data_IF_881690244810
#
_entry.id   IF_881690244810
#
_cell.length_a   1.000
_cell.length_b   1.000
_cell.length_c   1.000
_cell.angle_alpha   90.00
_cell.angle_beta   90.00
_cell.angle_gamma   90.00
#
_symmetry.space_group_name_H-M   'P 1'
#
loop_
_entity.id
_entity.type
_entity.pdbx_description
1 polymer ?
#
# COMPACT_ATOMS: atom_id res chain seq x y z
N UNK A 1 -2.57 -25.73 8.32
CA UNK A 1 -3.25 -24.35 8.62
C UNK A 1 -3.56 -23.71 7.58
N UNK A 2 -4.92 -23.40 6.99
CA UNK A 2 -5.10 -22.84 5.78
C UNK A 2 -5.53 -21.21 6.12
N UNK A 3 -4.44 -20.72 6.26
CA UNK A 3 -4.71 -19.09 6.04
C UNK A 3 -5.93 -18.35 5.79
N UNK A 4 -6.59 -18.09 5.77
CA UNK A 4 -7.89 -17.42 5.60
C UNK A 4 -7.39 -16.10 5.10
N UNK A 5 -6.70 -15.59 4.08
CA UNK A 5 -6.90 -14.39 3.02
C UNK A 5 -8.01 -13.45 3.21
N UNK A 6 -7.79 -12.56 3.78
CA UNK A 6 -8.82 -11.86 3.27
C UNK A 6 -8.80 -11.29 1.87
N UNK A 7 -9.83 -11.59 1.08
CA UNK A 7 -9.90 -11.11 -0.17
C UNK A 7 -10.07 -10.10 -0.26
N UNK A 8 -11.16 -9.11 0.53
CA UNK A 8 -11.21 -7.73 0.56
C UNK A 8 -9.98 -6.45 0.58
N UNK A 9 -9.18 -6.99 1.90
CA UNK A 9 -8.03 -6.39 1.78
C UNK A 9 -7.08 -6.21 0.75
N UNK A 10 -6.54 -7.56 0.03
CA UNK A 10 -6.02 -7.47 -1.08
C UNK A 10 -6.46 -6.97 -2.04
N UNK A 11 -7.74 -6.58 -2.35
CA UNK A 11 -8.89 -5.75 -3.07
C UNK A 11 -8.96 -4.57 -2.99
N UNK A 12 -9.11 -3.41 -1.93
CA UNK A 12 -8.96 -2.62 -1.58
C UNK A 12 -7.11 -2.01 -1.94
N UNK A 13 -6.47 -2.77 -1.27
CA UNK A 13 -4.76 -2.53 -1.48
C UNK A 13 -4.59 -2.39 -3.14
N UNK A 14 -5.07 -3.22 -3.88
CA UNK A 14 -5.18 -3.46 -5.79
C UNK A 14 -5.14 -1.78 -5.74
N UNK A 15 -6.86 -1.27 -5.63
CA UNK A 15 -7.51 -0.33 -5.43
C UNK A 15 -6.48 1.04 -5.88
N UNK A 16 -6.19 1.09 -4.49
CA UNK A 16 -5.12 2.18 -3.76
C UNK A 16 -3.68 2.00 -4.48
N UNK A 17 -3.27 1.08 -5.32
CA UNK A 17 -1.95 1.08 -6.02
C UNK A 17 -1.78 1.07 -7.10
N UNK A 18 -2.31 0.26 -7.95
CA UNK A 18 -2.56 0.25 -9.66
C UNK A 18 -4.06 0.71 -10.10
N UNK A 19 -4.96 1.05 -9.34
CA UNK A 19 -6.07 1.98 -10.33
C UNK A 19 -6.13 3.39 -10.50
N UNK A 20 -5.55 3.86 -9.29
CA UNK A 20 -5.69 5.47 -9.18
C UNK A 20 -5.36 5.58 -11.05
N UNK A 21 -4.56 5.55 -11.56
CA UNK A 21 -4.27 5.22 -13.42
C UNK A 21 -4.98 4.38 -13.93
N UNK A 22 -6.13 3.63 -13.62
CA UNK A 22 -7.34 2.76 -14.38
C UNK A 22 -8.53 3.71 -14.31
N UNK A 23 -8.74 3.75 -15.27
CA UNK A 23 -10.85 3.91 -15.29
C UNK A 23 -11.53 3.03 -14.31
N UNK A 24 -12.50 2.81 -13.78
CA UNK A 24 -13.42 2.27 -12.97
C UNK A 24 -13.62 0.82 -13.55
N UNK A 25 -13.90 0.79 -14.44
CA UNK A 25 -14.02 -0.62 -15.36
C UNK A 25 -12.87 -1.59 -15.90
N UNK A 26 -11.64 -1.00 -15.98
CA UNK A 26 -10.49 -1.66 -15.90
C UNK A 26 -10.41 -2.34 -14.47
N UNK A 27 -10.17 -1.27 -13.48
CA UNK A 27 -10.35 -1.91 -12.25
C UNK A 27 -11.24 -2.84 -11.59
N UNK A 28 -11.92 -3.11 -11.83
CA UNK A 28 -13.27 -4.02 -11.94
C UNK A 28 -12.82 -5.40 -12.53
N UNK A 29 -12.33 -5.19 -13.56
CA UNK A 29 -12.06 -6.63 -14.74
C UNK A 29 -10.39 -6.68 -14.08
N UNK A 30 -9.71 -6.24 -13.79
CA UNK A 30 -8.44 -6.47 -13.00
C UNK A 30 -8.25 -7.38 -11.88
N UNK A 31 -9.30 -6.73 -10.56
CA UNK A 31 -10.06 -7.47 -9.57
C UNK A 31 -10.56 -8.75 -9.98
N UNK A 32 -11.15 -9.01 -10.68
CA UNK A 32 -11.90 -10.15 -11.02
C UNK A 32 -10.73 -11.56 -11.45
N UNK A 33 -9.91 -11.02 -12.31
CA UNK A 33 -8.81 -11.37 -12.86
C UNK A 33 -8.07 -12.21 -11.81
N UNK A 34 -7.55 -11.51 -10.82
CA UNK A 34 -6.87 -11.51 -9.68
C UNK A 34 -7.47 -12.41 -8.92
N UNK A 35 -8.73 -12.25 -8.51
CA UNK A 35 -9.21 -13.32 -7.79
C UNK A 35 -9.79 -14.81 -8.14
N UNK A 36 -10.08 -15.15 -9.65
CA UNK A 36 -10.07 -16.18 -10.34
C UNK A 36 -8.35 -16.92 -10.70
N UNK A 37 -7.36 -16.05 -11.07
CA UNK A 37 -6.26 -16.60 -11.49
C UNK A 37 -5.04 -16.49 -10.45
N UNK A 38 -4.83 -17.75 -9.55
CA UNK A 38 -3.97 -18.21 -8.99
C UNK A 38 -2.51 -17.51 -9.33
N UNK A 39 -2.20 -17.92 -10.58
CA UNK A 39 -0.71 -17.22 -10.96
C UNK A 39 -0.38 -15.69 -11.11
N UNK A 40 -1.79 -15.28 -11.30
CA UNK A 40 -1.76 -13.59 -11.29
C UNK A 40 -1.84 -12.98 -9.98
N UNK A 41 -2.24 -14.15 -8.83
CA UNK A 41 -2.30 -13.04 -7.73
C UNK A 41 -0.77 -13.65 -6.79
N UNK A 42 -0.04 -14.81 -7.10
CA UNK A 42 1.59 -15.20 -6.89
C UNK A 42 2.30 -13.80 -7.52
N UNK A 43 1.83 -13.64 -8.64
CA UNK A 43 2.99 -12.48 -9.37
C UNK A 43 2.53 -10.86 -8.61
N UNK A 44 1.22 -11.12 -8.29
CA UNK A 44 0.90 -9.62 -8.01
C UNK A 44 1.54 -9.45 -6.07
N UNK A 45 1.26 -10.97 -5.59
CA UNK A 45 2.00 -10.71 -4.36
C UNK A 45 3.48 -10.67 -4.55
N UNK A 46 4.09 -11.18 -5.41
CA UNK A 46 6.02 -10.96 -5.62
C UNK A 46 5.96 -9.55 -5.72
N UNK A 47 5.45 -8.69 -6.68
CA UNK A 47 5.06 -7.01 -7.26
C UNK A 47 5.25 -6.76 -5.74
N UNK A 48 4.10 -6.74 -4.96
CA UNK A 48 3.84 -5.87 -3.86
C UNK A 48 5.13 -5.98 -2.61
N UNK A 49 5.83 -7.29 -2.42
CA UNK A 49 6.88 -7.47 -1.68
C UNK A 49 7.96 -6.90 -2.17
N UNK A 50 8.18 -6.98 -3.36
CA UNK A 50 9.37 -6.08 -3.94
C UNK A 50 9.13 -4.63 -3.90
N UNK A 51 8.40 -3.84 -3.76
CA UNK A 51 7.61 -2.53 -3.51
C UNK A 51 7.38 -2.36 -1.89
N UNK A 52 7.44 -3.46 -1.19
CA UNK A 52 8.30 -2.99 0.33
C UNK A 52 9.53 -3.10 0.63
N UNK A 53 10.15 -4.13 -0.04
CA UNK A 53 11.89 -4.04 -0.19
C UNK A 53 12.41 -3.13 -0.64
N UNK A 54 11.74 -2.41 -1.94
CA UNK A 54 11.99 -1.17 -2.13
C UNK A 54 11.98 -0.25 -1.03
N UNK A 55 10.77 0.56 -0.62
CA UNK A 55 10.45 1.27 0.61
C UNK A 55 11.45 1.60 1.65
N UNK A 56 12.04 -0.07 1.98
CA UNK A 56 12.57 -0.32 3.13
C UNK A 56 13.77 -0.70 3.01
N UNK A 57 14.41 -0.57 1.81
CA UNK A 57 16.04 -0.07 1.42
C UNK A 57 16.19 0.75 0.81
N UNK A 58 15.17 1.94 0.61
CA UNK A 58 15.24 3.13 0.62
C UNK A 58 15.73 4.02 1.77
N UNK A 59 16.50 4.67 1.78
CA UNK A 59 16.94 4.91 3.26
C UNK A 59 16.36 6.26 3.34
N UNK A 60 15.29 6.18 4.02
CA UNK A 60 14.34 7.21 4.30
C UNK A 60 14.91 8.53 4.70
N UNK A 61 15.25 9.33 3.45
CA UNK A 61 15.46 10.77 3.65
C UNK A 61 15.10 10.96 5.18
N UNK A 62 14.87 11.94 6.36
CA UNK A 62 14.42 12.04 7.19
C UNK A 62 13.95 13.32 6.84
N UNK A 63 12.75 13.34 6.70
CA UNK A 63 12.12 15.10 6.64
C UNK A 63 12.11 15.56 7.77
N UNK A 64 12.71 17.15 7.43
CA UNK A 64 12.99 18.02 8.39
C UNK A 64 11.43 18.11 9.13
N UNK A 65 11.90 18.36 10.76
CA UNK A 65 10.81 18.48 11.33
C UNK A 65 9.90 19.21 11.31
N UNK A 66 10.05 20.62 10.49
CA UNK A 66 9.42 21.46 10.05
C UNK A 66 8.58 21.27 8.97
N UNK A 67 8.95 20.71 8.17
CA UNK A 67 8.06 20.11 6.80
C UNK A 67 7.16 18.98 7.38
N UNK A 68 7.80 18.23 8.35
CA UNK A 68 6.66 17.30 8.82
C UNK A 68 5.89 17.75 9.59
N UNK A 69 5.97 18.68 10.92
CA UNK A 69 4.79 19.58 11.36
C UNK A 69 3.68 19.64 10.81
N UNK A 70 4.62 20.78 9.41
CA UNK A 70 3.52 21.58 8.61
C UNK A 70 2.42 20.79 8.10
N UNK A 71 3.33 18.92 7.38
CA UNK A 71 2.41 18.46 6.81
C UNK A 71 1.16 18.23 7.68
N UNK A 72 1.48 17.63 8.41
CA UNK A 72 0.65 16.79 9.57
C UNK A 72 -0.54 18.02 10.20
N UNK A 73 -0.59 19.25 9.75
CA UNK A 73 -1.46 20.57 10.28
C UNK A 73 -2.51 20.63 9.21
N UNK A 74 -1.44 20.23 8.04
CA UNK A 74 -2.27 20.81 6.65
C UNK A 74 -3.39 19.34 6.04
N UNK A 75 -2.85 18.59 6.60
CA UNK A 75 -3.84 17.39 6.18
C UNK A 75 -4.83 17.07 7.60
N UNK A 76 -4.74 17.92 8.89
CA UNK A 76 -5.76 17.74 9.92
C UNK A 76 -5.43 16.27 10.49
N UNK A 77 -4.04 16.10 10.43
CA UNK A 77 -3.65 14.50 11.03
C UNK A 77 -2.71 14.59 12.06
N UNK A 78 -2.94 15.78 13.22
CA UNK A 78 -2.09 15.91 14.20
C UNK A 78 -1.82 14.79 15.04
N UNK A 79 -2.77 13.92 15.18
CA UNK A 79 -3.40 13.02 16.50
C UNK A 79 -2.63 11.83 15.92
N UNK A 80 -1.80 11.48 14.23
CA UNK A 80 -1.11 10.73 13.77
C UNK A 80 0.54 10.96 14.13
N UNK A 81 1.06 12.40 14.65
CA UNK A 81 2.06 12.67 15.08
C UNK A 81 3.11 12.24 15.34
N UNK A 82 2.63 11.26 16.98
CA UNK A 82 3.04 10.35 17.83
C UNK A 82 3.54 8.99 17.25
N UNK A 83 2.45 8.03 16.65
CA UNK A 83 2.65 7.03 15.74
C UNK A 83 3.72 7.17 15.27
N UNK A 84 4.83 7.46 15.35
CA UNK A 84 6.43 6.32 14.91
C UNK A 84 5.84 4.88 14.83
N UNK A 85 5.50 4.78 13.49
CA UNK A 85 5.34 3.29 12.75
C UNK A 85 6.62 2.45 13.76
N UNK A 86 6.61 1.10 14.18
CA UNK A 86 7.53 0.63 14.73
C UNK A 86 8.12 -0.29 13.58
N UNK A 87 7.92 0.03 12.29
CA UNK A 87 8.63 -0.20 11.28
C UNK A 87 9.74 0.51 10.41
N UNK A 88 10.07 1.54 11.01
CA UNK A 88 10.98 1.99 10.77
C UNK A 88 12.29 2.44 11.92
N UNK A 89 13.34 0.83 11.75
CA UNK A 89 14.76 0.75 12.32
C UNK A 89 15.68 1.00 11.40
#
# INVERSE_FOLDING_TARGET
MKKKINTEEQLRLLQEHLCDDLDSAACEELIDVLRTSKECRIYFDTIKKTVVLCRENECPEDLPEDINQRLFERLGLEKYKDNKDPNIK
#
